data_IF_258971496544
#
_entry.id   IF_258971496544
#
_cell.length_a   1.000
_cell.length_b   1.000
_cell.length_c   1.000
_cell.angle_alpha   90.00
_cell.angle_beta   90.00
_cell.angle_gamma   90.00
#
_symmetry.space_group_name_H-M   'P 1'
#
loop_
_entity.id
_entity.type
_entity.pdbx_description
1 polymer ?
#
# COMPACT_ATOMS: atom_id res chain seq x y z
N UNK A 1 9.52 -19.67 40.25
CA UNK A 1 8.76 -19.26 40.06
C UNK A 1 7.96 -18.15 39.08
N UNK A 2 9.28 -17.38 38.40
CA UNK A 2 9.20 -16.10 38.03
C UNK A 2 8.82 -16.18 36.68
N UNK A 3 7.24 -15.55 36.41
CA UNK A 3 6.75 -15.44 34.85
C UNK A 3 7.35 -14.04 34.94
N UNK A 4 7.86 -14.31 33.54
CA UNK A 4 9.00 -12.22 32.61
C UNK A 4 7.83 -11.92 32.07
N UNK A 5 7.47 -10.60 32.65
CA UNK A 5 6.62 -9.56 32.21
C UNK A 5 7.04 -9.37 30.44
N UNK A 6 5.92 -9.03 29.76
CA UNK A 6 5.77 -9.08 28.17
C UNK A 6 6.09 -7.62 27.89
N UNK A 7 7.26 -7.19 27.68
CA UNK A 7 7.59 -5.39 27.38
C UNK A 7 6.79 -5.65 26.16
N UNK A 8 5.64 -4.77 26.45
CA UNK A 8 4.64 -4.03 25.35
C UNK A 8 4.17 -3.21 25.82
N UNK A 9 4.40 -1.89 24.50
CA UNK A 9 4.21 -0.60 25.03
C UNK A 9 2.91 -0.29 25.64
N UNK A 10 2.82 0.09 26.46
CA UNK A 10 1.36 0.02 27.06
C UNK A 10 0.36 0.89 26.18
N UNK A 11 -0.93 -0.08 25.65
CA UNK A 11 -2.04 0.41 25.00
C UNK A 11 -2.88 1.32 25.86
N UNK A 12 -2.64 2.63 25.38
CA UNK A 12 -3.60 3.94 26.43
C UNK A 12 -5.24 3.74 26.08
N UNK A 13 -6.46 2.94 27.01
CA UNK A 13 -7.50 2.72 26.88
C UNK A 13 -8.29 4.09 27.47
N UNK A 14 -9.20 4.47 26.42
CA UNK A 14 -10.27 4.90 26.39
C UNK A 14 -10.15 7.17 26.84
N UNK A 15 -10.35 7.65 25.58
CA UNK A 15 -10.62 8.67 26.00
C UNK A 15 -11.81 9.44 24.77
N UNK A 16 -13.13 9.67 25.08
CA UNK A 16 -14.30 9.81 24.22
C UNK A 16 -14.04 11.25 22.90
N UNK A 17 -14.51 11.01 21.96
CA UNK A 17 -15.03 12.01 21.09
C UNK A 17 -14.67 13.35 21.51
N UNK A 18 -13.45 13.40 21.24
CA UNK A 18 -13.20 15.22 21.13
C UNK A 18 -11.83 15.07 20.01
N UNK A 19 -11.89 15.76 19.03
CA UNK A 19 -10.81 16.36 18.27
C UNK A 19 -9.13 16.54 18.74
N UNK A 20 -8.72 15.40 19.01
CA UNK A 20 -7.47 15.10 19.14
C UNK A 20 -6.61 15.76 17.60
N UNK A 21 -6.57 17.15 17.63
CA UNK A 21 -6.06 17.97 16.89
C UNK A 21 -4.43 16.98 16.34
N UNK A 22 -4.35 16.02 15.71
CA UNK A 22 -3.33 15.04 15.49
C UNK A 22 -2.24 16.40 14.66
N UNK A 23 -1.60 16.98 15.65
CA UNK A 23 -0.84 18.23 14.79
C UNK A 23 0.41 17.53 13.92
N UNK A 24 0.27 16.42 13.62
CA UNK A 24 1.18 15.83 12.79
C UNK A 24 0.99 16.48 11.29
N UNK A 25 2.27 16.26 10.34
CA UNK A 25 1.76 16.71 8.85
C UNK A 25 1.65 15.84 7.74
N UNK A 26 1.38 14.22 8.88
CA UNK A 26 1.22 12.97 8.28
C UNK A 26 0.41 12.20 8.68
N UNK A 27 -0.53 11.48 8.23
CA UNK A 27 -1.29 10.44 9.11
C UNK A 27 -0.73 8.94 8.93
N UNK A 28 -0.46 8.40 9.82
CA UNK A 28 -0.46 7.04 10.00
C UNK A 28 -1.29 6.10 8.91
N UNK A 29 -0.62 5.32 7.81
CA UNK A 29 -1.25 5.11 6.89
C UNK A 29 -1.29 3.44 6.84
N UNK A 30 -2.31 2.67 6.52
CA UNK A 30 -2.16 0.93 6.50
C UNK A 30 -1.59 0.58 5.00
N UNK A 31 0.08 -0.03 5.19
CA UNK A 31 0.81 -0.60 4.01
C UNK A 31 0.52 -1.92 4.36
N UNK A 32 -0.09 -3.01 4.33
CA UNK A 32 0.04 -4.35 4.40
C UNK A 32 -0.34 -4.24 2.57
N UNK A 33 0.57 -6.05 2.40
CA UNK A 33 0.18 -6.21 1.13
C UNK A 33 -1.00 -6.48 0.68
N UNK A 34 -2.22 -6.58 1.48
CA UNK A 34 -3.19 -6.82 1.06
C UNK A 34 -4.11 -5.85 0.74
N UNK A 35 -3.97 -4.90 1.62
CA UNK A 35 -4.75 -3.24 1.82
C UNK A 35 -3.85 -2.31 0.31
N UNK A 36 -2.86 -2.71 0.06
CA UNK A 36 -1.92 -2.06 -0.86
C UNK A 36 -2.21 -2.92 -1.79
N UNK A 37 -2.70 -4.30 -2.45
CA UNK A 37 -3.01 -4.64 -3.39
C UNK A 37 -4.70 -4.47 -4.16
N UNK A 38 -5.66 -4.39 -2.76
CA UNK A 38 -6.78 -3.14 -3.04
C UNK A 38 -6.89 -1.63 -3.76
N UNK A 39 -5.90 -1.22 -2.90
CA UNK A 39 -5.87 0.18 -3.49
C UNK A 39 -5.07 0.31 -5.02
N UNK A 40 -4.34 -0.33 -5.26
CA UNK A 40 -3.62 -0.79 -6.70
C UNK A 40 -4.94 -1.19 -8.15
N UNK A 41 -5.69 -2.24 -7.41
CA UNK A 41 -6.23 -2.63 -7.90
C UNK A 41 -7.18 -1.81 -8.29
N UNK A 42 -8.27 -1.09 -7.14
CA UNK A 42 -9.29 -0.09 -7.92
C UNK A 42 -8.72 0.93 -8.54
N UNK A 43 -7.41 1.34 -8.23
CA UNK A 43 -6.96 2.48 -8.95
C UNK A 43 -6.67 2.32 -10.67
N UNK A 44 -6.23 1.37 -10.78
CA UNK A 44 -6.13 0.78 -12.19
C UNK A 44 -7.07 0.17 -13.06
N UNK A 45 -8.70 0.51 -12.56
CA UNK A 45 -9.53 -0.96 -12.85
C UNK A 45 -10.03 -0.40 -14.17
N UNK A 46 -9.99 0.74 -14.79
CA UNK A 46 -9.74 0.98 -15.99
C UNK A 46 -8.44 0.46 -17.01
N UNK A 47 -7.56 -0.57 -16.95
CA UNK A 47 -7.09 -0.83 -17.80
C UNK A 47 -6.14 -2.18 -16.75
N UNK A 48 -6.87 -3.24 -16.04
CA UNK A 48 -5.98 -3.77 -15.38
C UNK A 48 -4.98 -4.86 -15.67
N UNK A 49 -5.41 -4.97 -17.27
CA UNK A 49 -4.74 -6.04 -17.91
C UNK A 49 -3.12 -5.11 -18.47
N UNK A 50 -3.07 -3.83 -18.54
CA UNK A 50 -2.00 -3.07 -19.39
C UNK A 50 -1.25 -3.11 -17.52
N UNK A 51 -2.06 -2.82 -16.92
CA UNK A 51 -1.44 -2.88 -14.95
C UNK A 51 -0.66 -3.95 -14.80
N UNK A 52 -1.31 -5.03 -14.91
CA UNK A 52 -0.96 -6.20 -14.70
C UNK A 52 0.66 -6.58 -15.71
N UNK A 53 0.28 -6.56 -16.90
CA UNK A 53 1.57 -6.28 -17.49
C UNK A 53 2.79 -5.64 -17.88
N UNK A 54 2.57 -4.07 -17.07
CA UNK A 54 3.66 -3.76 -16.39
C UNK A 54 4.12 -3.57 -15.36
N UNK A 55 3.42 -4.33 -14.22
CA UNK A 55 3.50 -5.58 -12.87
C UNK A 55 5.01 -6.36 -13.50
N UNK A 56 5.02 -7.15 -13.90
CA UNK A 56 5.19 -8.11 -14.29
C UNK A 56 6.94 -8.05 -14.45
N UNK A 57 6.71 -6.87 -15.59
CA UNK A 57 8.00 -6.38 -16.25
C UNK A 57 8.65 -5.79 -15.08
N UNK A 58 8.25 -5.49 -13.85
CA UNK A 58 9.00 -4.42 -13.06
C UNK A 58 9.30 -4.92 -11.92
N UNK A 59 8.91 -6.32 -11.15
CA UNK A 59 8.89 -7.31 -10.39
C UNK A 59 9.00 -8.69 -10.68
N UNK A 60 9.80 -9.39 -10.32
CA UNK A 60 10.02 -11.04 -10.62
C UNK A 60 9.74 -11.87 -9.08
N UNK A 61 9.48 -11.23 -8.02
CA UNK A 61 8.37 -11.78 -7.06
C UNK A 61 7.04 -11.46 -7.12
N UNK A 62 6.00 -10.48 -7.98
CA UNK A 62 4.78 -10.39 -7.83
C UNK A 62 4.46 -10.81 -8.82
N UNK A 63 3.16 -11.81 -8.92
CA UNK A 63 2.09 -12.38 -10.10
C UNK A 63 0.73 -11.87 -9.93
N UNK A 64 0.46 -11.27 -10.88
CA UNK A 64 -1.37 -10.85 -11.19
C UNK A 64 -2.12 -11.96 -12.11
N UNK A 65 -2.84 -12.98 -11.57
CA UNK A 65 -3.62 -13.28 -12.91
C UNK A 65 -5.01 -12.95 -12.88
N UNK A 66 -5.23 -12.46 -14.36
CA UNK A 66 -6.58 -11.99 -14.62
C UNK A 66 -7.60 -13.30 -14.78
N UNK A 67 -8.94 -13.34 -14.62
CA UNK A 67 -9.66 -14.14 -14.97
C UNK A 67 -10.95 -13.73 -15.22
N UNK A 68 -10.85 -13.93 -16.82
CA UNK A 68 -11.81 -13.69 -17.51
C UNK A 68 -13.36 -14.00 -16.83
N UNK A 69 -14.37 -12.89 -17.12
CA UNK A 69 -15.78 -13.52 -16.64
C UNK A 69 -16.45 -14.76 -17.66
N UNK A 70 -17.09 -15.39 -17.20
CA UNK A 70 -17.61 -16.80 -17.64
C UNK A 70 -18.08 -16.36 -19.19
N UNK A 71 -18.44 -17.07 -20.18
CA UNK A 71 -19.32 -16.54 -21.27
C UNK A 71 -20.48 -16.10 -21.51
N UNK A 72 -21.00 -15.07 -21.75
CA UNK A 72 -22.23 -15.01 -21.44
C UNK A 72 -22.83 -14.26 -20.05
N UNK A 73 -22.09 -13.58 -19.55
CA UNK A 73 -22.27 -12.91 -18.16
C UNK A 73 -21.85 -11.56 -18.98
N UNK A 74 -23.22 -11.19 -18.75
CA UNK A 74 -23.42 -9.53 -18.83
C UNK A 74 -23.04 -8.81 -18.25
N UNK A 75 -22.63 -8.85 -16.66
CA UNK A 75 -21.61 -8.70 -15.49
C UNK A 75 -20.25 -8.50 -15.83
N UNK A 76 -19.84 -7.34 -16.13
CA UNK A 76 -18.18 -7.00 -16.17
C UNK A 76 -17.80 -6.97 -14.77
N UNK A 77 -17.54 -8.53 -14.28
CA UNK A 77 -17.06 -8.74 -13.23
C UNK A 77 -15.34 -9.15 -13.50
N UNK A 78 -14.64 -8.60 -12.75
CA UNK A 78 -12.65 -8.74 -13.01
C UNK A 78 -12.61 -9.46 -11.51
N UNK A 79 -11.66 -10.40 -11.79
CA UNK A 79 -11.24 -11.26 -10.64
C UNK A 79 -9.31 -10.81 -10.71
N UNK A 80 -8.77 -10.23 -9.76
CA UNK A 80 -7.64 -10.26 -9.84
C UNK A 80 -7.28 -10.78 -8.62
N UNK A 81 -5.79 -11.99 -8.68
CA UNK A 81 -5.24 -12.53 -7.99
C UNK A 81 -4.09 -11.80 -8.10
N UNK A 82 -3.82 -11.33 -6.96
CA UNK A 82 -2.14 -10.65 -6.25
C UNK A 82 -1.27 -11.84 -5.88
N UNK A 83 -0.59 -12.50 -6.09
CA UNK A 83 0.64 -13.21 -4.86
C UNK A 83 1.80 -12.54 -4.81
N UNK A 84 2.37 -12.62 -4.14
CA UNK A 84 3.71 -12.56 -3.24
C UNK A 84 4.05 -13.93 -2.57
N UNK A 85 5.43 -13.64 -2.08
CA UNK A 85 6.31 -14.48 -1.30
C UNK A 85 5.44 -15.12 -0.47
N UNK A 86 4.81 -14.27 0.69
CA UNK A 86 4.30 -14.08 1.58
C UNK A 86 2.63 -14.04 2.01
N UNK A 87 2.25 -13.63 0.69
CA UNK A 87 0.91 -13.07 0.83
C UNK A 87 0.48 -13.48 -0.67
N UNK A 88 -0.94 -13.47 -0.94
CA UNK A 88 -1.96 -14.14 -1.58
C UNK A 88 -3.07 -13.28 -1.00
N UNK A 89 -3.47 -12.79 -2.49
CA UNK A 89 -5.01 -11.86 -2.15
C UNK A 89 -5.43 -11.67 -3.11
N UNK A 90 -7.00 -12.09 -3.44
CA UNK A 90 -7.72 -12.18 -4.37
C UNK A 90 -8.88 -11.30 -4.61
N UNK A 91 -9.10 -9.89 -5.60
CA UNK A 91 -10.10 -9.24 -5.36
C UNK A 91 -11.02 -8.96 -6.30
N UNK A 92 -12.28 -9.56 -5.65
CA UNK A 92 -13.07 -9.43 -6.97
C UNK A 92 -14.20 -8.20 -6.85
N UNK A 93 -13.96 -7.68 -8.45
CA UNK A 93 -14.41 -6.37 -8.61
C UNK A 93 -15.85 -7.02 -9.28
N UNK A 94 -16.92 -6.79 -9.04
CA UNK A 94 -18.28 -6.47 -9.69
C UNK A 94 -19.20 -5.30 -10.35
N UNK A 95 -19.49 -4.79 -11.61
CA UNK A 95 -19.51 -4.09 -12.33
C UNK A 95 -18.29 -3.32 -12.50
N UNK A 96 -17.48 -3.16 -13.18
CA UNK A 96 -16.48 -2.62 -13.51
C UNK A 96 -16.26 -1.45 -13.92
N UNK A 97 -17.83 -0.90 -14.58
CA UNK A 97 -18.49 0.34 -15.23
C UNK A 97 -18.48 1.37 -13.99
N UNK A 98 -18.75 0.88 -12.96
CA UNK A 98 -18.68 2.07 -11.40
C UNK A 98 -17.49 1.98 -10.84
N UNK A 99 -16.55 1.84 -11.33
CA UNK A 99 -15.17 1.73 -10.90
C UNK A 99 -14.71 2.31 -11.46
N UNK A 100 -15.01 2.73 -13.09
CA UNK A 100 -14.24 3.70 -13.76
C UNK A 100 -14.72 4.90 -13.58
N UNK A 101 -15.95 5.08 -13.88
CA UNK A 101 -17.09 6.60 -13.37
C UNK A 101 -16.62 7.01 -12.20
N UNK A 102 -16.50 6.46 -10.77
CA UNK A 102 -16.32 7.00 -10.37
C UNK A 102 -14.59 6.98 -9.29
N UNK A 103 -13.90 6.26 -10.14
CA UNK A 103 -12.32 6.04 -10.10
C UNK A 103 -11.75 7.26 -8.83
N UNK A 104 -11.71 8.67 -9.18
CA UNK A 104 -11.63 9.72 -8.75
C UNK A 104 -11.56 9.92 -7.04
N UNK A 105 -12.94 9.81 -6.93
CA UNK A 105 -13.51 10.20 -5.98
C UNK A 105 -13.32 8.97 -4.83
N UNK A 106 -13.35 7.58 -5.65
CA UNK A 106 -13.33 6.09 -4.60
C UNK A 106 -11.68 6.06 -4.31
N UNK A 107 -10.82 6.41 -4.98
CA UNK A 107 -9.36 6.46 -4.26
C UNK A 107 -9.28 7.39 -3.34
N UNK A 108 -9.42 8.46 -3.02
CA UNK A 108 -9.59 9.45 -2.14
C UNK A 108 -9.91 8.95 -1.07
N UNK A 109 -11.82 8.48 -0.98
CA UNK A 109 -12.54 8.05 0.28
C UNK A 109 -11.54 6.81 0.67
N UNK A 110 -11.18 5.73 0.21
CA UNK A 110 -10.54 4.39 0.06
C UNK A 110 -9.27 4.58 0.76
N UNK A 111 -9.03 5.58 0.27
CA UNK A 111 -7.22 6.15 1.19
C UNK A 111 -8.17 6.75 2.44
N UNK A 112 -8.56 7.81 2.68
CA UNK A 112 -8.67 8.26 3.76
C UNK A 112 -9.70 7.36 4.82
N UNK A 113 -10.56 6.40 4.50
CA UNK A 113 -11.06 5.10 5.50
C UNK A 113 -10.48 4.32 5.73
N UNK A 114 -9.18 3.73 5.53
CA UNK A 114 -7.70 2.92 5.40
C UNK A 114 -7.14 3.83 6.65
N UNK A 115 -6.84 5.64 6.45
CA UNK A 115 -6.32 6.23 7.57
C UNK A 115 -7.19 6.54 8.79
N UNK A 116 -8.53 6.20 8.90
CA UNK A 116 -8.89 6.25 9.73
C UNK A 116 -9.70 5.16 10.85
N UNK A 117 -9.43 3.87 10.04
CA UNK A 117 -9.29 2.83 10.92
C UNK A 117 -7.88 2.59 10.94
N UNK A 118 -6.86 3.38 10.70
CA UNK A 118 -5.80 2.93 11.74
C UNK A 118 -5.21 4.22 12.31
N UNK A 119 -6.79 4.78 12.67
CA UNK A 119 -6.91 5.87 14.23
C UNK A 119 -7.54 4.98 15.43
N UNK A 120 -8.30 4.44 14.68
CA UNK A 120 -9.46 3.59 15.45
C UNK A 120 -8.67 2.56 15.97
N UNK A 121 -7.59 2.06 15.25
CA UNK A 121 -6.66 0.66 15.68
C UNK A 121 -7.25 -0.29 16.31
N UNK A 122 -8.52 -0.46 15.36
CA UNK A 122 -9.29 -1.68 15.27
C UNK A 122 -8.55 -3.61 14.92
N UNK A 123 -8.14 -4.11 16.58
CA UNK A 123 -7.53 -5.04 16.40
C UNK A 123 -8.07 -6.33 16.22
N UNK A 124 -9.26 -6.43 17.31
CA UNK A 124 -9.95 -7.32 17.31
C UNK A 124 -11.03 -7.46 16.78
N UNK A 125 -11.62 -8.38 16.32
CA UNK A 125 -13.24 -8.48 15.75
C UNK A 125 -14.33 -8.64 16.92
N UNK A 126 -14.99 -7.06 16.89
CA UNK A 126 -15.79 -7.09 18.43
C UNK A 126 -17.11 -7.87 18.01
N UNK A 127 -17.93 -7.93 18.90
CA UNK A 127 -19.48 -8.99 19.12
C UNK A 127 -20.14 -7.72 18.36
N UNK A 128 -20.25 -6.49 17.93
CA UNK A 128 -21.24 -5.54 17.31
C UNK A 128 -20.27 -4.99 15.74
N UNK A 129 -21.73 -4.61 15.06
CA UNK A 129 -20.91 -4.25 13.68
C UNK A 129 -20.32 -3.00 14.27
N UNK A 130 -18.93 -2.84 13.49
CA UNK A 130 -17.98 -1.99 13.51
C UNK A 130 -18.23 -0.79 12.18
N UNK A 131 -18.16 0.15 12.73
CA UNK A 131 -18.32 1.32 11.45
C UNK A 131 -17.50 2.18 11.63
N UNK A 132 -16.35 2.75 10.13
CA UNK A 132 -15.55 3.84 11.02
C UNK A 132 -15.93 5.24 10.98
N UNK A 133 -16.31 6.45 11.53
CA UNK A 133 -17.18 7.65 11.35
C UNK A 133 -16.13 8.53 11.60
N UNK A 134 -16.38 9.37 10.28
CA UNK A 134 -15.55 10.63 10.33
C UNK A 134 -16.87 11.90 9.50
N UNK A 135 -16.71 12.95 9.88
CA UNK A 135 -16.92 14.20 9.65
C UNK A 135 -17.07 14.50 7.75
N UNK A 136 -17.74 14.72 7.10
CA UNK A 136 -17.76 14.83 5.78
C UNK A 136 -17.07 16.43 5.40
N UNK A 137 -17.06 16.73 6.42
CA UNK A 137 -15.98 18.02 6.22
C UNK A 137 -14.39 18.12 6.27
N UNK A 138 -14.30 16.81 6.66
CA UNK A 138 -12.83 15.95 6.78
C UNK A 138 -12.31 16.59 5.21
N UNK A 139 -13.21 16.28 4.15
CA UNK A 139 -12.79 16.55 2.91
C UNK A 139 -12.80 17.79 2.53
N UNK A 140 -13.39 18.75 3.09
CA UNK A 140 -13.22 19.75 2.80
C UNK A 140 -11.83 20.90 3.18
N UNK A 141 -11.68 20.49 4.69
CA UNK A 141 -10.58 20.89 5.34
C UNK A 141 -9.08 20.31 4.63
N UNK A 142 -9.35 18.93 4.60
CA UNK A 142 -8.22 18.43 3.95
C UNK A 142 -7.60 19.04 2.07
N UNK A 143 -8.83 19.81 1.65
CA UNK A 143 -8.56 20.60 0.56
C UNK A 143 -8.74 19.81 -0.65
N UNK A 144 -9.43 18.70 -0.28
CA UNK A 144 -10.13 17.32 -1.49
C UNK A 144 -11.20 18.03 -2.09
N UNK A 145 -12.20 18.50 -1.69
CA UNK A 145 -13.01 19.26 -2.38
C UNK A 145 -13.36 20.92 -1.65
N UNK A 146 -13.71 21.44 -2.58
CA UNK A 146 -13.87 23.26 -2.16
C UNK A 146 -15.10 23.40 -1.43
N UNK A 147 -15.83 22.11 -1.41
CA UNK A 147 -17.16 22.75 -0.46
C UNK A 147 -17.80 21.07 -0.10
N UNK A 148 -18.53 21.16 0.96
CA UNK A 148 -19.68 20.16 1.85
C UNK A 148 -20.04 19.43 0.65
N UNK A 149 -20.90 20.40 -0.38
CA UNK A 149 -22.00 19.66 -1.22
C UNK A 149 -21.17 19.35 -2.56
N UNK A 150 -19.82 19.27 -3.01
CA UNK A 150 -18.86 18.72 -4.05
C UNK A 150 -18.74 17.51 -3.36
N UNK A 151 -17.91 17.29 -1.82
CA UNK A 151 -17.69 16.11 -1.58
C UNK A 151 -18.94 15.54 -1.16
N UNK A 152 -19.91 15.89 -0.42
CA UNK A 152 -21.37 14.83 -0.42
C UNK A 152 -20.88 14.14 -1.80
N UNK A 153 -21.80 14.86 -3.54
CA UNK A 153 -22.14 14.17 -4.40
C UNK A 153 -20.92 13.09 -4.74
N UNK A 154 -19.34 13.36 -4.64
CA UNK A 154 -18.26 12.45 -4.75
C UNK A 154 -18.65 11.68 -3.82
N UNK A 155 -18.74 11.41 -2.85
CA UNK A 155 -18.89 10.24 -1.63
C UNK A 155 -20.19 9.41 -2.15
N UNK A 156 -21.29 10.03 -2.45
CA UNK A 156 -22.29 9.44 -3.35
C UNK A 156 -22.30 8.46 -4.61
N UNK A 157 -21.26 8.92 -5.43
CA UNK A 157 -20.94 8.68 -6.14
C UNK A 157 -19.78 7.35 -5.96
N UNK A 158 -19.04 7.14 -5.30
CA UNK A 158 -18.36 6.06 -4.31
C UNK A 158 -18.54 4.88 -3.64
N UNK A 159 -20.04 5.78 -2.55
CA UNK A 159 -20.47 4.73 -1.98
C UNK A 159 -20.73 3.10 -2.87
N UNK A 160 -21.59 2.84 -3.45
CA UNK A 160 -22.06 1.64 -4.35
C UNK A 160 -20.45 1.05 -5.00
N UNK A 161 -19.59 1.69 -5.64
CA UNK A 161 -18.01 0.66 -5.68
C UNK A 161 -17.51 0.77 -4.58
N UNK A 162 -17.04 1.09 -3.64
CA UNK A 162 -16.85 1.11 -2.04
C UNK A 162 -17.26 -0.25 -1.22
N UNK A 163 -18.61 -0.29 -1.68
CA UNK A 163 -19.68 -1.54 -1.32
C UNK A 163 -19.10 -2.70 -2.19
N UNK A 164 -18.69 -2.75 -3.28
CA UNK A 164 -18.91 -3.80 -4.33
C UNK A 164 -17.64 -4.23 -4.20
N UNK A 165 -16.48 -3.93 -3.46
CA UNK A 165 -15.47 -3.98 -3.30
C UNK A 165 -15.60 -5.73 -2.46
N UNK A 166 -14.98 -7.15 -3.17
CA UNK A 166 -14.84 -8.31 -2.17
C UNK A 166 -13.39 -8.85 -2.63
N UNK A 167 -12.82 -9.31 -1.47
CA UNK A 167 -11.53 -9.93 -1.03
C UNK A 167 -12.21 -11.26 -0.90
N UNK A 168 -10.76 -12.04 -0.85
CA UNK A 168 -10.75 -13.71 -0.24
C UNK A 168 -9.08 -12.87 -0.33
N UNK A 169 -8.47 -13.83 0.73
CA UNK A 169 -6.89 -13.80 1.09
C UNK A 169 -6.64 -14.41 1.93
N UNK A 170 -5.30 -14.76 1.83
CA UNK A 170 -4.43 -15.49 3.16
C UNK A 170 -2.74 -14.99 2.89
N UNK A 171 -2.43 -14.95 3.86
CA UNK A 171 -1.03 -14.50 4.80
C UNK A 171 -0.34 -16.23 5.06
N UNK A 172 0.81 -15.79 3.80
CA UNK A 172 2.07 -17.19 4.45
C UNK A 172 2.83 -16.89 5.21
N UNK A 173 3.48 -17.18 6.26
CA UNK A 173 4.45 -16.89 7.32
C UNK A 173 5.24 -18.68 7.59
N UNK A 174 6.06 -18.28 6.63
CA UNK A 174 6.97 -19.78 7.16
C UNK A 174 6.57 -21.49 6.51
N UNK A 175 5.48 -21.06 7.49
CA UNK A 175 5.13 -23.05 7.84
C UNK A 175 3.37 -22.49 8.24
N UNK A 176 2.80 -21.54 8.53
CA UNK A 176 1.53 -21.25 8.67
C UNK A 176 1.12 -20.37 7.48
N UNK A 177 -0.36 -20.57 7.69
CA UNK A 177 -1.53 -20.00 6.49
C UNK A 177 -2.75 -19.19 7.73
N UNK A 178 -2.49 -17.98 7.32
CA UNK A 178 -3.82 -17.45 8.10
C UNK A 178 -4.52 -16.97 7.56
N UNK A 179 -5.79 -16.82 7.41
CA UNK A 179 -6.85 -16.29 6.57
C UNK A 179 -7.42 -15.30 6.80
N UNK A 180 -7.47 -13.76 5.89
CA UNK A 180 -7.74 -12.76 5.60
C UNK A 180 -9.20 -12.53 6.00
N UNK A 181 -10.46 -13.73 5.32
CA UNK A 181 -11.06 -13.81 5.59
C UNK A 181 -11.78 -15.08 6.16
N UNK A 182 -12.41 -14.82 6.67
CA UNK A 182 -13.28 -16.29 7.85
C UNK A 182 -13.48 -17.35 6.66
N UNK A 183 -14.88 -16.92 5.47
CA UNK A 183 -15.16 -18.28 4.85
C UNK A 183 -14.94 -17.40 3.29
N UNK A 184 -13.45 -17.95 2.52
CA UNK A 184 -13.86 -17.56 1.16
C UNK A 184 -13.80 -16.08 0.56
N UNK A 185 -14.76 -15.85 -0.20
CA UNK A 185 -15.09 -14.42 -0.69
C UNK A 185 -16.37 -13.64 0.19
N UNK A 186 -15.14 -12.46 0.74
CA UNK A 186 -16.12 -11.49 1.72
C UNK A 186 -15.92 -10.22 0.72
N UNK A 187 -17.39 -9.24 1.56
CA UNK A 187 -17.16 -7.81 1.03
C UNK A 187 -16.43 -7.04 2.20
N UNK A 188 -15.64 -6.50 1.39
CA UNK A 188 -15.05 -5.50 1.98
C UNK A 188 -15.25 -4.45 3.14
N UNK A 189 -16.44 -3.92 2.69
CA UNK A 189 -17.30 -2.71 3.29
C UNK A 189 -18.81 -3.37 2.92
N UNK A 190 -19.51 -3.90 4.02
CA UNK A 190 -20.86 -3.81 3.93
C UNK A 190 -22.00 -3.48 3.68
N UNK A 191 -21.73 -1.65 3.91
CA UNK A 191 -22.35 -0.44 3.81
C UNK A 191 -21.95 0.48 3.62
N UNK A 192 -22.25 1.43 3.43
CA UNK A 192 -21.72 2.94 3.58
C UNK A 192 -22.82 4.41 3.26
N UNK A 193 -22.86 5.26 4.14
CA UNK A 193 -24.04 6.38 4.05
C UNK A 193 -23.08 7.66 4.65
N UNK A 194 -24.15 8.41 4.79
CA UNK A 194 -24.15 9.96 5.49
C UNK A 194 -25.37 10.21 6.42
N UNK A 195 -25.08 10.03 7.45
CA UNK A 195 -26.22 10.70 8.39
C UNK A 195 -25.69 11.91 9.11
N UNK A 196 -26.34 13.24 8.48
CA UNK A 196 -25.96 13.74 9.80
C UNK A 196 -24.63 14.81 9.60
N UNK A 197 -24.61 14.93 8.02
CA UNK A 197 -23.10 15.16 7.94
C UNK A 197 -21.71 14.69 8.35
N UNK A 198 -22.14 12.98 9.29
CA UNK A 198 -21.07 11.95 8.93
C UNK A 198 -21.04 11.08 8.43
N UNK A 199 -20.29 10.90 7.62
CA UNK A 199 -19.84 9.61 6.85
C UNK A 199 -19.66 8.51 8.16
N UNK A 200 -20.51 7.27 7.68
CA UNK A 200 -20.23 5.74 8.29
C UNK A 200 -19.63 5.05 7.23
N UNK A 201 -18.82 4.45 7.66
CA UNK A 201 -18.65 2.39 6.69
C UNK A 201 -18.50 1.80 7.50
N UNK A 202 -18.79 1.14 7.59
CA UNK A 202 -19.51 -0.67 8.01
C UNK A 202 -17.86 -1.55 7.61
N UNK A 203 -17.82 -2.13 8.52
CA UNK A 203 -16.19 -2.81 8.43
C UNK A 203 -17.02 -4.35 8.49
N UNK A 204 -16.54 -5.33 7.31
CA UNK A 204 -17.08 -6.62 7.25
C UNK A 204 -16.52 -7.54 8.79
N UNK A 205 -17.24 -8.04 10.28
CA UNK A 205 -16.77 -8.80 10.80
C UNK A 205 -15.95 -9.71 10.79
N UNK A 206 -16.04 -10.65 9.19
CA UNK A 206 -15.48 -11.86 8.60
C UNK A 206 -14.13 -11.35 7.96
N UNK A 207 -13.43 -10.02 7.92
CA UNK A 207 -12.81 -9.70 7.77
C UNK A 207 -11.75 -9.68 8.55
N UNK A 208 -10.27 -10.31 9.08
CA UNK A 208 -9.29 -9.74 9.63
C UNK A 208 -8.43 -8.32 9.59
N UNK A 209 -9.03 -6.97 10.27
CA UNK A 209 -8.58 -5.62 9.95
C UNK A 209 -7.04 -6.47 10.01
N UNK A 210 -6.37 -6.64 11.23
CA UNK A 210 -5.36 -6.56 11.61
C UNK A 210 -4.51 -7.35 10.46
N UNK A 211 -5.12 -8.56 9.63
CA UNK A 211 -4.01 -8.75 8.87
C UNK A 211 -4.15 -7.93 7.89
N UNK A 212 -5.20 -8.00 6.94
CA UNK A 212 -5.97 -6.91 6.48
C UNK A 212 -5.01 -5.48 5.86
N UNK A 213 -4.98 -4.86 6.80
CA UNK A 213 -4.33 -3.34 6.85
C UNK A 213 -3.45 -3.21 7.74
N UNK A 214 -4.07 -3.46 9.43
CA UNK A 214 -3.03 -2.94 10.25
C UNK A 214 -1.69 -3.16 10.65
N UNK A 215 -1.09 -3.94 9.52
CA UNK A 215 0.15 -5.13 10.05
C UNK A 215 1.15 -4.14 9.57
N UNK A 216 0.62 -3.55 8.92
CA UNK A 216 2.24 -2.25 8.57
C UNK A 216 1.93 -1.17 8.27
N UNK A 217 2.32 -0.07 8.36
CA UNK A 217 1.80 1.36 8.95
C UNK A 217 3.23 2.15 7.93
N UNK A 218 2.58 3.01 6.89
CA UNK A 218 3.24 4.15 6.07
C UNK A 218 3.21 5.55 6.77
N UNK A 219 4.22 6.29 6.17
CA UNK A 219 3.49 7.99 7.10
C UNK A 219 3.02 8.62 5.30
N UNK A 220 1.48 9.37 5.47
CA UNK A 220 1.33 9.34 4.29
C UNK A 220 0.85 11.18 4.83
N UNK A 221 1.53 11.96 4.06
CA UNK A 221 1.65 13.35 3.74
C UNK A 221 0.25 13.77 3.79
N UNK A 222 -0.44 14.88 4.70
CA UNK A 222 -1.78 15.16 4.54
C UNK A 222 -2.60 15.98 3.15
N UNK A 223 -1.21 16.18 2.86
CA UNK A 223 -0.92 17.24 1.23
C UNK A 223 -1.87 16.61 0.53
N UNK A 224 -1.64 15.18 0.76
CA UNK A 224 -2.27 14.11 -0.17
C UNK A 224 -3.29 14.40 -1.03
N UNK A 225 -4.49 14.74 0.14
CA UNK A 225 -5.62 15.07 -0.08
C UNK A 225 -6.36 15.95 -1.04
N UNK A 226 -5.25 17.22 -0.77
CA UNK A 226 -5.27 18.21 -1.67
C UNK A 226 -4.74 18.18 -3.40
N UNK A 227 -3.90 17.18 -3.28
CA UNK A 227 -3.49 17.12 -4.82
C UNK A 227 -4.25 16.59 -6.04
N UNK A 228 -3.90 16.70 -7.25
CA UNK A 228 -4.29 16.32 -8.30
C UNK A 228 -4.45 14.95 -8.63
N UNK A 229 -5.14 14.20 -9.63
CA UNK A 229 -4.90 12.73 -9.09
C UNK A 229 -3.69 11.88 -9.34
N UNK A 230 -2.90 12.55 -10.53
CA UNK A 230 -1.86 11.95 -11.00
C UNK A 230 -0.99 12.13 -10.12
N UNK A 231 -0.78 13.46 -8.88
CA UNK A 231 0.15 13.75 -8.06
C UNK A 231 -0.12 12.96 -7.13
N UNK A 232 -1.66 12.79 -6.76
CA UNK A 232 -2.07 12.03 -5.50
C UNK A 232 -1.68 10.80 -5.56
N UNK A 233 -1.67 9.92 -6.49
CA UNK A 233 -1.13 8.57 -6.99
C UNK A 233 0.08 8.35 -7.11
N UNK A 234 1.06 9.69 -7.48
CA UNK A 234 2.22 9.25 -7.63
C UNK A 234 2.85 9.27 -6.13
N UNK A 235 2.65 10.82 -5.45
CA UNK A 235 2.86 10.37 -4.12
C UNK A 235 2.09 9.21 -3.04
N UNK A 236 1.57 8.29 -3.24
CA UNK A 236 0.87 7.46 -2.37
C UNK A 236 1.65 6.62 -2.57
N UNK A 237 2.37 6.55 -3.83
CA UNK A 237 3.21 5.31 -4.78
C UNK A 237 4.54 5.80 -3.95
N UNK A 238 5.20 6.54 -3.74
CA UNK A 238 6.12 7.20 -3.66
C UNK A 238 6.41 6.60 -1.50
N UNK A 239 4.94 6.76 -1.09
CA UNK A 239 4.71 6.38 0.40
C UNK A 239 5.07 4.88 0.83
N UNK A 240 4.32 3.93 -0.05
CA UNK A 240 4.33 2.91 -0.26
C UNK A 240 5.93 1.77 -1.06
N UNK A 241 6.44 2.68 -1.53
CA UNK A 241 7.59 1.98 -1.95
C UNK A 241 8.45 2.33 -0.93
N UNK A 242 8.32 3.48 -0.35
CA UNK A 242 9.63 3.91 0.60
C UNK A 242 10.11 2.69 1.56
N UNK A 243 8.98 1.85 2.09
CA UNK A 243 9.16 0.78 3.03
C UNK A 243 9.86 -0.39 2.12
N UNK A 244 9.92 -0.17 0.83
CA UNK A 244 10.45 -1.59 0.28
C UNK A 244 11.85 -1.18 -0.14
N UNK A 245 11.71 0.61 0.08
CA UNK A 245 13.31 1.06 -0.40
C UNK A 245 14.38 1.19 0.41
N UNK A 246 14.11 0.78 2.01
CA UNK A 246 14.63 1.37 3.60
C UNK A 246 15.95 0.78 3.29
N UNK A 247 16.90 0.45 2.46
CA UNK A 247 18.12 -0.02 2.09
C UNK A 247 18.84 1.17 1.73
N UNK A 248 18.04 1.73 0.78
CA UNK A 248 18.46 3.12 -0.22
C UNK A 248 18.55 4.64 0.79
N UNK A 249 16.86 4.18 1.20
CA UNK A 249 16.78 5.42 2.06
C UNK A 249 17.58 5.62 3.36
N UNK A 250 18.21 4.12 4.10
CA UNK A 250 18.98 4.13 5.04
C UNK A 250 20.31 4.57 4.49
N UNK A 251 20.86 4.50 3.15
CA UNK A 251 22.53 4.62 2.82
C UNK A 251 22.76 6.53 2.37
N UNK A 252 21.15 6.65 1.75
CA UNK A 252 21.59 7.78 0.78
C UNK A 252 20.60 9.39 1.17
N UNK A 253 19.26 8.76 1.50
CA UNK A 253 17.88 10.08 2.48
C UNK A 253 17.54 9.86 1.16
N UNK A 254 17.34 8.85 -0.29
CA UNK A 254 16.88 8.44 -0.78
C UNK A 254 16.44 7.51 -2.28
N UNK A 255 15.71 7.58 -2.83
CA UNK A 255 15.54 6.70 -3.66
C UNK A 255 14.83 6.61 -4.77
N UNK A 256 15.12 6.12 -6.19
CA UNK A 256 14.78 6.34 -7.56
C UNK A 256 13.59 5.50 -8.14
N UNK A 257 12.77 6.06 -8.54
CA UNK A 257 11.60 5.78 -9.53
C UNK A 257 11.42 5.96 -10.68
N UNK A 258 11.56 4.74 -11.69
CA UNK A 258 11.68 5.15 -12.97
C UNK A 258 10.42 5.67 -13.87
N UNK A 259 10.78 6.24 -14.84
CA UNK A 259 9.51 7.08 -15.61
C UNK A 259 8.50 6.02 -16.31
N UNK A 260 9.16 5.06 -16.35
CA UNK A 260 8.40 3.35 -16.79
C UNK A 260 7.58 2.98 -15.69
N UNK A 261 7.80 2.96 -14.41
CA UNK A 261 6.81 2.46 -13.34
C UNK A 261 5.84 4.21 -13.07
N UNK A 262 6.36 4.92 -13.64
CA UNK A 262 4.93 6.05 -13.24
C UNK A 262 4.29 6.07 -14.22
N UNK A 263 4.32 5.89 -15.38
CA UNK A 263 3.81 5.64 -16.75
C UNK A 263 2.99 4.76 -16.56
N UNK A 264 3.16 3.19 -15.56
CA UNK A 264 2.21 2.09 -14.87
C UNK A 264 1.28 3.07 -14.24
N UNK A 265 1.45 3.85 -12.75
CA UNK A 265 0.94 3.81 -11.89
C UNK A 265 0.43 5.12 -12.26
N UNK A 266 0.60 5.95 -13.33
CA UNK A 266 -0.75 6.94 -13.35
C UNK A 266 -1.74 7.05 -15.08
N UNK A 267 -1.54 4.85 -15.18
CA UNK A 267 -2.25 4.54 -16.20
C UNK A 267 -2.44 5.59 -17.41
N UNK A 268 -0.78 5.68 -18.08
CA UNK A 268 -0.86 6.79 -18.98
C UNK A 268 -0.48 5.44 -20.52
N UNK A 269 -0.60 6.25 -21.69
CA UNK A 269 -0.89 5.27 -22.83
C UNK A 269 0.55 4.68 -23.09
N UNK A 270 0.43 3.59 -23.90
CA UNK A 270 2.04 3.04 -24.36
C UNK A 270 2.52 4.03 -25.41
N UNK A 271 3.86 4.16 -25.12
CA UNK A 271 4.72 4.94 -26.17
C UNK A 271 4.85 4.92 -27.43
N UNK A 272 3.95 3.65 -28.11
CA UNK A 272 4.14 2.83 -29.52
C UNK A 272 2.97 3.19 -29.98
N UNK A 273 1.99 3.28 -29.06
CA UNK A 273 0.72 3.77 -29.84
C UNK A 273 0.50 4.43 -29.87
N UNK A 274 1.07 5.75 -28.53
CA UNK A 274 0.28 7.13 -28.49
C UNK A 274 0.78 7.84 -29.44
N UNK A 275 -0.08 8.96 -30.24
CA UNK A 275 0.58 9.89 -31.27
C UNK A 275 0.94 11.12 -30.66
N UNK A 276 0.86 11.75 -29.48
CA UNK A 276 1.41 12.67 -28.72
C UNK A 276 2.41 12.14 -27.57
N UNK A 277 3.09 11.53 -27.52
CA UNK A 277 3.64 11.23 -26.04
C UNK A 277 4.46 12.00 -25.15
N UNK A 278 4.93 13.25 -25.79
CA UNK A 278 4.83 14.26 -24.97
C UNK A 278 3.70 14.82 -23.80
N UNK A 279 2.74 15.43 -24.94
CA UNK A 279 1.56 15.90 -23.98
C UNK A 279 1.24 14.38 -23.04
N UNK A 280 0.95 13.68 -23.93
CA UNK A 280 -0.01 12.71 -23.03
C UNK A 280 0.73 11.54 -22.03
N UNK A 281 1.96 11.27 -22.22
CA UNK A 281 2.93 10.73 -21.01
C UNK A 281 4.29 11.63 -20.27
N UNK A 282 4.83 12.68 -21.05
CA UNK A 282 5.96 13.37 -20.32
C UNK A 282 5.28 14.24 -19.44
N UNK A 283 4.46 15.14 -20.06
CA UNK A 283 3.62 15.69 -19.41
C UNK A 283 3.03 15.33 -18.20
N UNK A 284 2.63 14.87 -18.07
CA UNK A 284 1.56 13.87 -16.61
C UNK A 284 2.69 13.95 -15.77
N UNK A 285 3.44 12.84 -16.01
CA UNK A 285 4.35 12.50 -15.07
C UNK A 285 5.08 13.87 -14.67
N UNK A 286 5.43 14.86 -15.35
CA UNK A 286 6.63 16.16 -15.21
C UNK A 286 5.51 17.17 -13.85
N UNK A 287 4.24 17.04 -14.37
CA UNK A 287 2.91 17.75 -13.30
C UNK A 287 3.32 17.13 -12.45
N UNK A 288 2.73 15.91 -12.40
CA UNK A 288 2.43 15.39 -11.00
C UNK A 288 3.76 15.42 -9.88
N UNK A 289 5.40 15.48 -10.47
CA UNK A 289 6.43 15.57 -9.85
C UNK A 289 6.44 16.91 -9.59
N UNK A 290 5.74 17.88 -10.28
CA UNK A 290 6.01 19.30 -9.75
C UNK A 290 5.25 19.58 -9.05
N UNK A 291 4.14 19.50 -8.77
CA UNK A 291 2.92 19.66 -7.92
C UNK A 291 3.41 19.41 -6.29
N UNK A 292 3.73 17.94 -7.07
CA UNK A 292 4.16 16.97 -5.35
C UNK A 292 5.45 18.14 -4.38
N UNK A 293 6.34 18.40 -5.32
CA UNK A 293 7.21 18.93 -5.19
C UNK A 293 7.41 20.68 -4.16
N UNK A 294 6.22 21.17 -4.89
CA UNK A 294 5.44 22.43 -4.61
C UNK A 294 4.68 22.47 -3.23
N UNK A 295 3.92 21.30 -3.39
CA UNK A 295 2.83 21.22 -1.86
C UNK A 295 3.98 20.92 -0.20
N UNK A 296 4.50 19.69 -0.55
CA UNK A 296 5.27 19.09 0.29
C UNK A 296 6.61 20.01 0.96
N UNK A 297 7.23 21.38 0.27
CA UNK A 297 7.86 21.74 0.49
C UNK A 297 9.15 21.35 1.51
N UNK A 298 9.91 20.68 0.81
CA UNK A 298 10.97 20.12 1.24
C UNK A 298 10.89 18.84 2.02
N UNK A 299 9.70 18.21 2.46
CA UNK A 299 9.80 17.47 3.53
C UNK A 299 10.03 16.46 2.74
N UNK A 300 9.37 16.02 1.73
CA UNK A 300 9.94 15.17 0.39
C UNK A 300 9.86 15.94 -0.59
N UNK A 301 11.33 15.63 -1.43
CA UNK A 301 11.51 16.55 -2.70
C UNK A 301 11.68 15.01 -4.08
N UNK A 302 11.10 15.32 -5.09
CA UNK A 302 10.88 14.61 -5.88
C UNK A 302 11.54 15.13 -7.41
N UNK A 303 12.70 14.73 -7.77
CA UNK A 303 13.66 15.86 -8.63
C UNK A 303 13.39 14.61 -10.23
N UNK A 304 13.29 15.61 -11.03
CA UNK A 304 12.67 14.37 -12.30
C UNK A 304 14.47 14.70 -12.84
N UNK A 305 15.26 13.40 -13.24
CA UNK A 305 16.23 13.07 -14.07
C UNK A 305 16.00 12.34 -15.08
N UNK A 306 16.27 13.03 -16.48
CA UNK A 306 16.42 12.58 -17.52
C UNK A 306 16.95 13.53 -18.74
N UNK A 307 17.48 12.87 -19.64
CA UNK A 307 17.42 13.23 -21.25
C UNK A 307 16.69 14.82 -21.68
N UNK A 308 16.54 16.10 -21.39
CA UNK A 308 16.42 17.22 -22.03
C UNK A 308 15.73 16.46 -23.66
N UNK A 309 16.54 16.40 -24.35
CA UNK A 309 16.64 16.28 -25.61
C UNK A 309 16.36 14.37 -26.55
N UNK A 310 16.40 14.38 -24.97
CA UNK A 310 15.82 12.25 -25.01
C UNK A 310 14.61 12.04 -26.17
N UNK A 311 14.74 11.55 -26.52
CA UNK A 311 13.06 10.47 -27.15
C UNK A 311 12.20 9.87 -26.09
N UNK A 312 10.82 9.67 -26.38
CA UNK A 312 10.13 9.14 -25.23
C UNK A 312 10.74 8.17 -24.74
N UNK A 313 11.12 7.00 -25.31
CA UNK A 313 11.63 5.58 -25.12
C UNK A 313 12.50 6.23 -24.01
N UNK A 314 13.87 6.94 -24.48
CA UNK A 314 15.17 7.43 -23.05
C UNK A 314 14.18 7.61 -22.26
N UNK A 315 13.39 8.64 -22.25
CA UNK A 315 12.73 9.30 -21.11
C UNK A 315 12.02 8.17 -20.47
N UNK A 316 11.76 7.24 -20.61
CA UNK A 316 10.85 6.20 -19.94
C UNK A 316 11.55 5.39 -19.20
N UNK A 317 12.79 4.43 -20.30
CA UNK A 317 13.64 3.83 -20.06
C UNK A 317 14.70 4.20 -18.88
N UNK A 318 15.29 5.63 -19.09
CA UNK A 318 16.95 5.87 -18.81
C UNK A 318 16.29 6.86 -17.58
N UNK A 319 14.89 7.56 -17.60
CA UNK A 319 14.47 8.52 -16.88
C UNK A 319 14.13 8.14 -15.56
N UNK A 320 13.86 8.88 -14.41
CA UNK A 320 13.69 8.68 -13.09
C UNK A 320 13.12 9.76 -12.74
N UNK A 321 12.73 9.16 -11.52
CA UNK A 321 12.12 10.75 -10.24
C UNK A 321 12.72 10.22 -9.19
N UNK A 322 14.22 11.13 -8.61
CA UNK A 322 14.90 11.05 -7.67
C UNK A 322 13.93 11.97 -6.46
N UNK A 323 13.36 10.68 -5.52
CA UNK A 323 12.72 10.67 -4.23
C UNK A 323 13.50 10.92 -2.72
N UNK A 324 13.95 11.95 -2.35
CA UNK A 324 14.72 12.48 -1.10
C UNK A 324 13.29 12.69 -0.19
N UNK A 325 14.49 12.09 1.16
CA UNK A 325 13.11 12.69 2.60
C UNK A 325 13.94 13.22 3.12
N UNK A 326 13.46 14.06 4.01
CA UNK A 326 13.75 14.95 5.01
C UNK A 326 12.87 14.94 6.44
N UNK A 327 13.39 15.78 7.22
CA UNK A 327 13.17 15.75 8.34
C UNK A 327 12.46 14.51 8.96
N UNK A 328 10.97 14.57 9.69
CA UNK A 328 10.19 13.21 10.39
C UNK A 328 10.10 12.29 9.40
N UNK A 329 10.01 12.47 7.81
CA UNK A 329 9.75 11.46 7.01
C UNK A 329 11.01 11.23 6.63
N UNK A 330 12.43 11.39 7.16
CA UNK A 330 13.44 10.34 6.75
C UNK A 330 14.01 9.79 8.18
N UNK A 331 13.36 10.65 9.14
CA UNK A 331 13.76 9.73 10.72
C UNK A 331 13.11 8.67 10.64
N UNK A 332 11.39 8.78 10.02
CA UNK A 332 10.80 7.35 10.60
C UNK A 332 11.16 6.39 9.74
N UNK A 333 11.65 6.62 8.27
CA UNK A 333 12.24 5.49 7.56
C UNK A 333 13.53 5.33 7.67
N UNK A 334 14.23 6.17 8.21
CA UNK A 334 15.62 5.94 8.79
C UNK A 334 15.55 4.75 9.92
N UNK A 335 14.77 4.97 11.04
CA UNK A 335 14.43 4.59 11.84
C UNK A 335 13.92 2.89 11.52
N UNK A 336 13.00 2.73 10.56
CA UNK A 336 12.76 1.54 10.32
C UNK A 336 14.12 0.61 9.27
N UNK A 337 14.87 1.69 8.74
CA UNK A 337 15.75 1.00 8.17
C UNK A 337 16.89 0.25 8.75
N UNK A 338 17.17 1.06 10.60
CA UNK A 338 18.09 0.78 11.27
C UNK A 338 17.66 -0.75 12.11
N UNK A 339 16.41 -0.68 11.82
CA UNK A 339 15.74 -1.91 12.73
C UNK A 339 15.73 -3.28 12.10
N UNK A 340 15.23 -2.73 10.68
CA UNK A 340 15.76 -3.90 10.08
C UNK A 340 17.32 -4.33 9.57
N UNK A 341 18.24 -3.56 9.42
CA UNK A 341 19.29 -3.90 9.44
C UNK A 341 19.96 -4.56 10.74
N UNK A 342 19.59 -4.25 11.86
CA UNK A 342 19.73 -4.98 13.00
C UNK A 342 18.90 -6.00 13.08
N UNK A 343 18.27 -6.19 12.67
CA UNK A 343 17.16 -7.83 12.15
C UNK A 343 17.92 -8.98 11.72
N UNK A 344 18.57 -7.82 10.24
CA UNK A 344 19.61 -8.96 9.23
C UNK A 344 21.06 -9.42 10.06
N UNK A 345 21.49 -8.42 10.51
CA UNK A 345 22.40 -9.24 11.42
C UNK A 345 22.28 -10.06 12.72
N UNK A 346 21.12 -10.09 13.16
CA UNK A 346 20.93 -10.67 14.21
C UNK A 346 20.75 -12.29 13.51
N UNK A 347 19.79 -12.10 12.13
CA UNK A 347 19.63 -13.51 11.70
C UNK A 347 20.86 -14.01 11.43
N UNK A 348 21.64 -13.39 10.47
CA UNK A 348 23.03 -13.88 9.99
C UNK A 348 24.25 -14.12 10.82
N UNK A 349 24.71 -13.44 12.01
CA UNK A 349 24.84 -14.02 13.66
C UNK A 349 24.32 -14.97 13.99
N UNK A 350 22.83 -15.61 13.94
CA UNK A 350 22.45 -16.54 14.48
C UNK A 350 22.66 -18.07 13.52
N UNK A 351 23.05 -17.73 11.96
CA UNK A 351 23.37 -18.80 10.91
C UNK A 351 24.63 -18.97 11.09
N UNK A 352 25.64 -17.97 11.16
CA UNK A 352 26.54 -18.30 11.59
C UNK A 352 27.00 -19.71 12.84
N UNK A 353 26.38 -19.41 13.83
CA UNK A 353 26.81 -19.84 14.87
C UNK A 353 25.68 -21.73 15.07
N UNK A 354 24.96 -21.27 13.91
CA UNK A 354 24.52 -22.54 13.71
C UNK A 354 25.54 -23.42 13.10
N UNK A 355 25.89 -22.73 11.97
CA UNK A 355 26.55 -23.47 10.98
C UNK A 355 28.19 -24.29 11.86
N UNK A 356 28.49 -23.17 12.24
CA UNK A 356 29.81 -23.69 13.43
C UNK A 356 29.26 -24.37 14.56
N UNK A 357 28.46 -24.97 15.21
CA UNK A 357 27.83 -25.91 15.93
C UNK A 357 27.49 -27.08 14.97
N UNK A 358 27.09 -27.07 14.11
CA UNK A 358 27.20 -28.28 12.85
C UNK A 358 28.85 -28.67 12.45
N UNK A 359 29.59 -28.03 12.73
CA UNK A 359 30.62 -28.34 12.00
C UNK A 359 31.40 -28.53 13.08
N UNK A 360 31.19 -28.31 14.28
CA UNK A 360 31.85 -28.90 15.63
C UNK A 360 31.78 -30.28 15.81
N UNK A 361 30.06 -30.54 15.88
CA UNK A 361 29.05 -32.01 15.67
C UNK A 361 29.77 -32.94 14.91
N UNK A 362 29.59 -32.15 13.78
CA UNK A 362 30.47 -33.30 12.87
C UNK A 362 31.83 -33.78 12.85
N UNK A 363 32.83 -32.49 13.49
CA UNK A 363 33.97 -33.20 13.72
C UNK A 363 34.39 -34.41 14.68
N UNK A 364 33.53 -34.10 15.97
CA UNK A 364 33.45 -34.30 17.13
C UNK A 364 32.62 -36.07 16.62
N UNK A 365 31.30 -36.05 16.29
CA UNK A 365 31.45 -37.35 15.57
C UNK A 365 32.44 -38.58 14.29
N UNK A 366 32.89 -37.52 13.64
CA UNK A 366 34.17 -38.10 12.90
C UNK A 366 35.39 -38.85 13.76
N UNK A 367 35.78 -38.07 14.64
CA UNK A 367 36.72 -38.45 15.68
C UNK A 367 36.48 -39.73 16.22
N UNK A 368 35.11 -39.46 16.69
CA UNK A 368 34.03 -40.97 17.96
C UNK A 368 34.38 -42.05 16.56
N UNK A 369 34.24 -42.26 15.58
CA UNK A 369 33.68 -43.24 14.22
C UNK A 369 35.32 -43.26 14.42
N UNK A 370 36.42 -42.98 14.00
CA UNK A 370 38.08 -42.75 13.68
C UNK A 370 37.92 -43.92 15.46
N UNK A 371 38.01 -43.13 16.69
CA UNK A 371 38.46 -43.95 17.27
C UNK A 371 37.61 -45.39 17.48
N UNK A 372 36.69 -45.54 17.59
CA UNK A 372 35.97 -46.66 16.99
C UNK A 372 36.39 -47.90 16.15
N UNK A 373 37.07 -47.57 14.66
CA UNK A 373 37.78 -48.29 14.65
C UNK A 373 39.41 -48.54 14.76
N UNK A 374 39.83 -48.25 15.50
CA UNK A 374 40.93 -48.38 16.03
C UNK A 374 40.88 -49.35 17.29
N UNK A 375 39.49 -49.64 17.65
CA UNK A 375 39.75 -50.92 18.33
C UNK A 375 39.53 -51.98 17.50
#
# INVERSE_FOLDING_TARGET
MDEKETNLPATTKKKTLKNNEDDRKWFSFPNSPASNTVISVVSHVGDLETFGKRLEHNSHSTQIDFFDPPEGSKNLSQRVKYSTDNTETTIHLDNIDLFTKANKPLKKILTYTLVQLSKENVTENPENDISIKFPLEDFVTLGCYKTIRTARQAFNQAQHPLTSIKIEGVVKDKKDQKQITDSGIEVLFPGAHIKNGIVEIYLNKRINWQLFALQYFSILPKEYFSLSDNAADTLLNIVMLARKRLNDIGKNGSFNMSFKTLQQILDLPDETITKNPGRDIKEPILNAIAEISKMLNGDIVVEPIYNANGNIIEFLEDGYAKVSLYNEYLEHFGELAKTKRIKIEGAMKKREEIADRAKVKALANKLEKESKSKK
#
